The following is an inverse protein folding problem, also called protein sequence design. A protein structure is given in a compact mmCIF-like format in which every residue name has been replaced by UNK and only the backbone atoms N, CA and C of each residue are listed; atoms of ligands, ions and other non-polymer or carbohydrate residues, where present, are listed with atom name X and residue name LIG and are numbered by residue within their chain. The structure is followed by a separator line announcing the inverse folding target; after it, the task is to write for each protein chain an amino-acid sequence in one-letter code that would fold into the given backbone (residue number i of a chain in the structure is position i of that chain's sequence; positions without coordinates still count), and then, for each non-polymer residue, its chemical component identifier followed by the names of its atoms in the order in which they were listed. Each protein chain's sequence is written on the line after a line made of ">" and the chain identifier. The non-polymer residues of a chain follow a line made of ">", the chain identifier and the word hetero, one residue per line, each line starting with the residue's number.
data_IF_270510051985
#
_entry.id   IF_270510051985
#
_cell.length_a   1.000
_cell.length_b   1.000
_cell.length_c   1.000
_cell.angle_alpha   90.00
_cell.angle_beta   90.00
_cell.angle_gamma   90.00
#
_symmetry.space_group_name_H-M   'P 1'
#
loop_
_entity.id
_entity.type
_entity.pdbx_description
1 polymer ?
#
# COMPACT_ATOMS: atom_id res chain seq x y z
N UNK A 1 -4.94 -19.42 10.65
CA UNK A 1 -4.78 -18.27 10.07
C UNK A 1 -5.72 -18.05 9.14
N UNK A 2 -6.37 -17.08 8.47
CA UNK A 2 -6.72 -16.66 7.64
C UNK A 2 -6.29 -16.65 6.46
N UNK A 3 -6.73 -17.01 5.20
CA UNK A 3 -6.23 -17.06 3.95
C UNK A 3 -5.94 -16.08 3.55
N UNK A 4 -4.51 -15.40 2.85
CA UNK A 4 -4.24 -14.31 2.41
C UNK A 4 -3.39 -13.53 3.59
N UNK A 5 -3.73 -13.22 4.72
CA UNK A 5 -2.95 -13.12 5.96
C UNK A 5 -1.23 -13.04 5.99
N UNK A 6 -0.50 -12.05 5.70
CA UNK A 6 0.74 -12.10 5.94
C UNK A 6 1.07 -11.95 7.46
N UNK A 7 2.60 -12.14 8.07
CA UNK A 7 2.98 -12.12 8.84
C UNK A 7 2.83 -11.32 9.98
N UNK A 8 2.60 -9.82 9.77
CA UNK A 8 2.25 -8.47 10.25
C UNK A 8 0.66 -8.94 10.93
N UNK A 9 0.35 -8.93 9.83
CA UNK A 9 -1.46 -8.73 10.20
C UNK A 9 -1.88 -10.28 11.41
N UNK A 10 -1.16 -11.21 11.19
CA UNK A 10 -1.32 -12.57 12.01
C UNK A 10 -0.97 -11.93 13.44
N UNK A 11 0.24 -11.64 13.55
CA UNK A 11 1.06 -10.78 15.07
C UNK A 11 0.41 -9.96 15.90
N UNK A 12 -0.28 -8.57 14.50
CA UNK A 12 -1.17 -7.70 15.13
C UNK A 12 -2.81 -8.19 15.37
N UNK A 13 -3.31 -9.66 15.09
CA UNK A 13 -4.09 -10.05 15.45
C UNK A 13 -4.20 -10.75 17.35
N UNK A 14 -2.60 -11.70 16.85
CA UNK A 14 -2.46 -11.87 18.49
C UNK A 14 -1.95 -10.95 19.38
N UNK A 15 -1.58 -9.98 18.97
CA UNK A 15 -2.02 -9.07 19.92
C UNK A 15 -2.82 -8.53 20.38
N UNK A 16 -3.76 -8.24 19.74
CA UNK A 16 -5.22 -7.76 20.04
C UNK A 16 -6.24 -9.22 20.80
N UNK A 17 -5.54 -10.23 20.65
CA UNK A 17 -6.39 -11.08 21.23
C UNK A 17 -5.91 -11.36 22.56
N UNK A 18 -4.30 -10.79 22.51
CA UNK A 18 -3.83 -11.40 23.96
C UNK A 18 -4.55 -9.72 24.82
N UNK A 19 -4.45 -8.86 24.45
CA UNK A 19 -5.09 -7.61 24.89
C UNK A 19 -6.85 -8.13 24.92
N UNK A 20 -7.74 -8.26 24.09
CA UNK A 20 -9.12 -8.79 24.67
C UNK A 20 -8.87 -10.09 25.91
N UNK A 21 -8.21 -11.35 25.69
CA UNK A 21 -7.94 -11.91 27.22
C UNK A 21 -8.05 -11.45 28.24
N UNK A 22 -6.94 -10.35 28.79
CA UNK A 22 -6.64 -9.58 29.79
C UNK A 22 -8.19 -9.05 30.41
N UNK A 23 -8.93 -8.33 29.64
CA UNK A 23 -10.25 -7.87 29.73
C UNK A 23 -11.14 -9.12 29.96
N UNK A 24 -11.53 -10.30 29.81
CA UNK A 24 -12.04 -11.58 30.13
C UNK A 24 -12.95 -11.43 31.89
N UNK A 25 -11.88 -10.65 32.40
CA UNK A 25 -13.00 -10.22 33.77
C UNK A 25 -14.13 -9.23 33.79
N UNK A 26 -13.66 -8.70 32.89
CA UNK A 26 -14.67 -7.42 32.34
C UNK A 26 -15.92 -7.51 31.75
N UNK A 27 -15.56 -8.83 30.16
CA UNK A 27 -16.21 -9.21 29.75
C UNK A 27 -16.11 -10.57 28.88
N UNK A 28 -17.45 -11.24 28.82
CA UNK A 28 -17.29 -12.09 27.90
C UNK A 28 -16.57 -12.61 26.60
N UNK A 29 -15.70 -13.22 26.30
CA UNK A 29 -14.84 -13.51 25.03
C UNK A 29 -15.24 -14.94 24.40
N UNK A 30 -16.30 -15.10 23.37
CA UNK A 30 -16.50 -16.06 22.62
C UNK A 30 -15.40 -16.23 21.59
N UNK A 31 -14.41 -17.09 21.43
CA UNK A 31 -13.52 -18.01 21.16
C UNK A 31 -14.37 -18.25 19.39
N UNK A 32 -15.61 -18.95 19.29
CA UNK A 32 -16.34 -18.40 18.35
C UNK A 32 -16.39 -17.69 17.52
N UNK A 33 -17.05 -16.45 18.39
CA UNK A 33 -17.23 -15.37 17.54
C UNK A 33 -16.02 -14.82 17.12
N UNK A 34 -14.54 -14.93 17.99
CA UNK A 34 -13.28 -14.50 17.57
C UNK A 34 -13.02 -15.06 15.85
N UNK A 35 -13.03 -16.42 16.11
CA UNK A 35 -12.77 -17.21 14.32
C UNK A 35 -13.32 -16.66 13.92
N UNK A 36 -14.85 -16.03 13.72
CA UNK A 36 -15.95 -15.76 12.80
C UNK A 36 -15.52 -14.48 11.99
N UNK A 37 -15.25 -13.57 13.39
CA UNK A 37 -14.57 -12.39 12.96
C UNK A 37 -13.32 -12.37 11.95
N UNK A 38 -12.49 -12.97 12.72
CA UNK A 38 -11.02 -12.95 12.21
C UNK A 38 -11.30 -13.63 10.55
N UNK A 39 -12.16 -14.29 10.27
CA UNK A 39 -11.83 -15.36 8.88
C UNK A 39 -12.63 -14.22 7.99
N UNK A 40 -13.55 -13.35 8.16
CA UNK A 40 -14.43 -12.00 7.64
C UNK A 40 -13.43 -10.97 7.53
N UNK A 41 -12.65 -10.94 8.51
CA UNK A 41 -11.67 -9.47 8.57
C UNK A 41 -10.63 -8.93 7.56
N UNK A 42 -11.08 -7.77 7.28
CA UNK A 42 -10.17 -7.19 5.89
C UNK A 42 -10.39 -5.20 6.70
N UNK A 43 -9.21 -4.92 6.24
CA UNK A 43 -8.80 -3.56 6.37
C UNK A 43 -8.36 -3.19 5.17
N UNK A 44 -9.53 -1.95 5.03
CA UNK A 44 -9.45 -0.97 4.23
C UNK A 44 -7.52 -0.63 3.75
N UNK A 45 -7.22 -0.10 2.56
CA UNK A 45 -5.82 -0.17 2.38
C UNK A 45 -4.88 -0.83 2.75
N UNK A 46 -5.14 -2.05 3.36
CA UNK A 46 -3.81 -3.45 3.72
C UNK A 46 -3.90 -4.18 2.58
N UNK A 47 -2.46 -4.19 1.95
CA UNK A 47 -2.54 -5.19 1.07
C UNK A 47 -4.32 -5.19 0.42
N UNK A 48 -5.16 -4.59 0.08
CA UNK A 48 -6.05 -4.79 -0.58
C UNK A 48 -6.14 -5.09 -1.96
N UNK A 49 -6.68 -6.15 -2.53
CA UNK A 49 -6.59 -5.92 -3.62
C UNK A 49 -8.04 -5.86 -4.51
N UNK A 50 -8.13 -4.89 -5.73
CA UNK A 50 -9.13 -4.70 -6.34
C UNK A 50 -9.09 -5.53 -7.90
N UNK A 51 -10.13 -6.09 -8.12
CA UNK A 51 -9.82 -6.88 -9.50
C UNK A 51 -10.75 -6.16 -10.88
N UNK A 52 -10.33 -5.79 -11.41
CA UNK A 52 -10.53 -4.50 -12.55
C UNK A 52 -10.14 -5.26 -13.99
N UNK A 53 -10.73 -4.02 -15.10
CA UNK A 53 -9.77 -4.48 -16.21
C UNK A 53 -8.05 -3.99 -16.31
N UNK A 54 -7.37 -3.26 -14.98
CA UNK A 54 -6.31 -3.41 -14.37
C UNK A 54 -6.23 -4.12 -12.89
N UNK A 55 -5.51 -4.75 -12.57
CA UNK A 55 -5.76 -5.48 -10.90
C UNK A 55 -4.84 -3.89 -10.13
N UNK A 56 -5.53 -3.92 -9.29
CA UNK A 56 -5.12 -2.79 -8.26
C UNK A 56 -4.71 -3.32 -7.19
N UNK A 57 -3.64 -3.19 -6.70
CA UNK A 57 -3.50 -3.18 -4.81
C UNK A 57 -3.37 -2.16 -4.15
N UNK A 58 -4.01 -1.95 -3.28
CA UNK A 58 -3.80 -0.76 -2.35
C UNK A 58 -3.58 -1.06 -0.48
N UNK A 59 -2.35 -0.07 -0.22
CA UNK A 59 -1.61 -0.02 0.85
C UNK A 59 -1.58 1.07 1.19
N UNK A 60 -1.52 1.14 2.32
CA UNK A 60 -0.99 1.88 3.63
C UNK A 60 0.33 2.57 3.71
N UNK A 61 1.17 1.05 3.33
CA UNK A 61 2.51 1.84 3.53
C UNK A 61 3.44 2.77 3.26
N UNK A 62 4.47 3.30 4.40
CA UNK A 62 5.09 4.40 4.31
C UNK A 62 6.13 4.83 5.22
N UNK A 63 6.55 3.49 5.65
CA UNK A 63 8.26 3.57 6.41
C UNK A 63 8.89 2.33 5.79
N UNK A 64 9.87 2.52 5.79
CA UNK A 64 10.59 1.06 5.00
C UNK A 64 9.94 -0.30 5.97
N UNK A 65 9.98 -0.32 7.01
CA UNK A 65 9.32 -1.80 7.07
C UNK A 65 7.54 -2.76 7.07
N UNK A 66 7.02 -1.58 6.68
CA UNK A 66 5.29 -1.33 6.23
C UNK A 66 5.86 -1.70 4.68
N UNK A 67 6.59 -0.86 3.94
CA UNK A 67 7.03 -1.03 2.62
C UNK A 67 7.85 -2.78 2.17
N UNK A 68 8.74 -2.97 3.27
CA UNK A 68 9.27 -4.46 3.32
C UNK A 68 8.03 -5.39 2.97
N UNK A 69 6.97 -5.64 3.73
CA UNK A 69 5.75 -5.91 3.78
C UNK A 69 5.65 -6.28 2.33
N UNK A 70 5.02 -4.74 1.96
CA UNK A 70 3.87 -4.81 0.77
C UNK A 70 5.22 -5.31 -0.58
N UNK A 71 6.49 -4.96 -0.68
CA UNK A 71 7.48 -5.56 -1.50
C UNK A 71 7.70 -7.25 -1.54
N UNK A 72 7.40 -8.30 0.00
CA UNK A 72 7.26 -9.28 -0.17
C UNK A 72 6.00 -9.87 -0.84
N UNK A 73 5.47 -9.18 -0.99
CA UNK A 73 3.55 -9.45 -1.57
C UNK A 73 3.64 -8.91 -2.80
N UNK A 74 4.25 -8.10 -3.66
CA UNK A 74 4.24 -8.15 -5.24
C UNK A 74 5.20 -9.28 -5.49
N UNK A 75 6.46 -9.76 -5.31
CA UNK A 75 7.31 -10.78 -5.39
C UNK A 75 6.43 -12.01 -5.43
N UNK A 76 5.46 -12.34 -4.68
CA UNK A 76 4.69 -13.73 -4.61
C UNK A 76 3.57 -13.26 -5.60
N UNK A 77 3.42 -12.07 -6.29
CA UNK A 77 2.26 -12.02 -7.28
C UNK A 77 2.90 -12.71 -8.56
N UNK A 78 1.89 -13.23 -9.45
CA UNK A 78 2.36 -13.51 -10.85
C UNK A 78 3.04 -12.83 -11.48
N UNK A 79 4.51 -13.23 -12.42
CA UNK A 79 4.76 -12.04 -13.20
C UNK A 79 4.23 -11.44 -14.33
N UNK A 80 4.49 -10.35 -14.40
CA UNK A 80 3.80 -9.47 -15.01
C UNK A 80 4.75 -8.78 -16.14
N UNK A 81 4.31 -8.28 -16.95
CA UNK A 81 5.08 -7.21 -18.04
C UNK A 81 5.45 -5.59 -17.05
N UNK A 82 4.86 -5.22 -16.61
CA UNK A 82 5.05 -4.04 -15.76
C UNK A 82 4.41 -3.84 -14.83
N UNK A 83 4.75 -3.82 -13.83
CA UNK A 83 4.26 -2.98 -12.30
C UNK A 83 4.02 -1.48 -12.50
N UNK A 84 3.20 -1.08 -11.73
CA UNK A 84 2.89 0.15 -12.59
C UNK A 84 2.99 1.00 -10.36
N UNK A 85 3.16 1.93 -10.29
CA UNK A 85 2.70 2.74 -8.61
C UNK A 85 2.29 4.36 -8.75
N UNK A 86 1.13 4.10 -8.33
CA UNK A 86 0.59 5.35 -7.86
C UNK A 86 1.19 5.78 -6.02
N UNK A 87 2.24 6.81 -6.05
CA UNK A 87 2.89 7.25 -5.24
C UNK A 87 2.69 8.74 -4.53
N UNK A 88 3.13 8.58 -3.13
CA UNK A 88 2.70 10.08 -2.38
C UNK A 88 3.25 9.47 -1.45
N UNK A 89 4.12 10.98 -0.60
CA UNK A 89 5.34 10.83 0.43
C UNK A 89 5.15 11.99 1.16
N UNK A 90 5.04 12.34 2.63
CA UNK A 90 5.17 13.35 3.18
C UNK A 90 6.64 13.40 3.90
N UNK A 91 7.00 14.28 3.76
CA UNK A 91 8.92 14.67 3.38
C UNK A 91 9.06 14.58 4.97
N UNK A 92 8.68 14.12 6.24
CA UNK A 92 9.48 13.23 6.85
C UNK A 92 9.53 11.98 7.76
N UNK A 93 9.11 11.45 6.39
CA UNK A 93 9.75 9.99 5.66
C UNK A 93 10.85 9.70 5.07
N UNK A 94 11.63 8.20 5.25
CA UNK A 94 12.41 8.25 4.74
C UNK A 94 12.36 7.56 3.35
N UNK A 95 12.09 8.35 2.61
CA UNK A 95 12.60 8.11 0.79
C UNK A 95 13.14 7.56 0.48
N UNK A 96 14.30 7.42 0.59
CA UNK A 96 15.84 6.57 -0.24
C UNK A 96 15.38 5.39 0.31
N UNK A 97 15.31 4.94 1.68
CA UNK A 97 15.15 3.54 2.02
C UNK A 97 13.39 2.51 1.16
N UNK A 98 12.71 3.62 1.53
CA UNK A 98 11.32 3.00 0.67
C UNK A 98 11.84 3.10 -0.96
N UNK A 99 12.38 3.75 -1.87
CA UNK A 99 12.79 3.43 -3.11
C UNK A 99 13.47 2.43 -3.55
N UNK A 100 14.66 2.34 -2.22
CA UNK A 100 15.59 1.28 -2.52
C UNK A 100 14.78 -0.33 -2.48
N UNK A 101 13.94 -0.85 -1.44
CA UNK A 101 13.37 -1.25 -1.47
C UNK A 101 12.51 -2.07 -2.89
N UNK A 102 11.86 -1.03 -3.20
CA UNK A 102 10.76 -0.86 -4.24
C UNK A 102 11.01 -1.21 -6.16
N UNK A 103 12.50 -0.67 -5.71
CA UNK A 103 13.63 0.09 -7.25
C UNK A 103 13.06 -1.34 -8.70
N UNK A 104 13.69 -2.44 -8.01
CA UNK A 104 13.43 -3.79 -9.00
C UNK A 104 12.05 -4.15 -8.78
N UNK A 105 11.29 -3.71 -8.30
CA UNK A 105 9.68 -4.27 -8.53
C UNK A 105 8.77 -3.42 -9.43
N UNK A 106 9.10 -2.09 -9.31
CA UNK A 106 8.40 -1.26 -10.00
C UNK A 106 8.84 -0.61 -11.28
N UNK A 107 8.22 -0.10 -12.59
CA UNK A 107 8.67 0.05 -13.69
C UNK A 107 8.49 1.70 -14.14
N UNK A 108 7.30 1.85 -13.29
CA UNK A 108 6.65 3.17 -13.70
C UNK A 108 6.13 3.91 -12.23
N UNK A 109 6.16 4.86 -12.41
CA UNK A 109 5.89 5.69 -10.48
C UNK A 109 5.08 6.54 -11.00
N UNK A 110 3.85 7.05 -10.70
CA UNK A 110 3.07 8.28 -11.06
C UNK A 110 3.22 8.76 -9.50
N UNK A 111 3.62 9.99 -9.62
CA UNK A 111 4.17 10.55 -8.03
C UNK A 111 2.90 11.84 -8.05
N UNK A 112 2.36 11.69 -7.02
CA UNK A 112 1.11 12.73 -6.81
C UNK A 112 1.87 13.60 -5.25
N UNK A 113 0.78 15.02 -5.58
CA UNK A 113 1.33 15.73 -4.48
C UNK A 113 0.46 15.50 -3.35
N UNK A 114 0.75 15.84 -2.08
CA UNK A 114 -0.51 15.78 -0.96
C UNK A 114 -0.54 17.35 -0.61
N UNK A 115 -1.30 17.41 0.24
CA UNK A 115 -1.40 18.36 0.37
C UNK A 115 -1.53 18.62 2.38
N UNK A 116 -0.91 20.00 2.62
CA UNK A 116 -0.85 19.93 4.39
C UNK A 116 0.55 20.12 4.88
N UNK A 117 0.63 20.74 6.36
CA UNK A 117 1.96 21.40 6.54
C UNK A 117 3.16 20.53 6.14
N UNK A 118 3.64 18.99 6.02
CA UNK A 118 4.57 18.35 5.63
C UNK A 118 4.37 17.73 4.32
N UNK A 119 3.64 18.94 3.15
CA UNK A 119 3.57 18.35 1.82
C UNK A 119 4.95 18.44 0.89
N UNK A 120 4.71 17.55 0.42
CA UNK A 120 6.38 18.18 -0.36
C UNK A 120 5.93 17.76 -2.32
N UNK A 121 6.56 19.15 -2.92
CA UNK A 121 5.81 19.22 -4.50
C UNK A 121 5.81 17.99 -5.27
N UNK A 122 4.86 17.58 -5.83
CA UNK A 122 5.07 16.11 -6.43
C UNK A 122 6.63 16.54 -7.68
N UNK A 123 6.84 17.51 -8.16
CA UNK A 123 8.38 17.74 -8.99
C UNK A 123 9.16 17.13 -7.95
N UNK A 124 9.23 17.75 -7.48
CA UNK A 124 10.46 17.04 -6.24
C UNK A 124 10.60 16.03 -5.62
N UNK A 125 9.67 15.89 -5.36
CA UNK A 125 9.54 14.47 -5.00
C UNK A 125 9.51 13.21 -6.09
N UNK A 126 9.53 13.48 -7.44
CA UNK A 126 9.55 12.93 -8.66
C UNK A 126 11.13 12.98 -8.84
N UNK A 127 12.07 13.80 -8.74
CA UNK A 127 13.45 14.23 -8.91
C UNK A 127 13.86 13.36 -7.62
N UNK A 128 13.69 13.78 -6.60
CA UNK A 128 13.96 12.66 -5.65
C UNK A 128 13.87 11.09 -5.89
N UNK A 129 12.94 10.75 -5.86
CA UNK A 129 13.03 9.52 -6.11
C UNK A 129 13.63 8.98 -8.14
N UNK A 130 13.72 10.12 -8.60
CA UNK A 130 15.13 9.51 -10.24
C UNK A 130 16.20 9.66 -9.59
N UNK A 131 16.58 10.27 -8.64
CA UNK A 131 17.94 10.48 -8.21
C UNK A 131 17.94 8.57 -7.57
N UNK A 132 17.10 7.69 -7.67
CA UNK A 132 17.82 6.42 -7.25
C UNK A 132 16.77 5.19 -7.98
N UNK A 133 15.48 5.42 -8.19
CA UNK A 133 14.72 4.50 -8.91
C UNK A 133 15.34 4.71 -10.91
N UNK A 134 14.91 3.53 -11.21
CA UNK A 134 15.69 2.60 -12.54
C UNK A 134 14.23 3.12 -13.74
N UNK A 135 12.83 2.80 -12.91
CA UNK A 135 11.62 2.72 -13.71
C UNK A 135 11.63 4.18 -14.51
N UNK A 136 10.60 4.48 -15.09
CA UNK A 136 10.00 5.36 -15.38
C UNK A 136 9.40 6.28 -14.29
N UNK A 137 9.13 7.76 -14.39
CA UNK A 137 8.67 8.63 -13.56
C UNK A 137 7.51 9.51 -14.25
N UNK A 138 6.23 10.08 -13.78
CA UNK A 138 5.56 11.10 -14.13
C UNK A 138 4.75 11.82 -12.84
N UNK A 139 4.87 12.91 -12.62
CA UNK A 139 4.47 14.03 -11.50
C UNK A 139 3.12 14.32 -12.22
N UNK A 140 2.39 13.99 -11.51
CA UNK A 140 0.65 14.52 -11.32
C UNK A 140 0.45 15.91 -9.93
N UNK A 141 -0.76 16.27 -10.52
CA UNK A 141 -0.89 17.79 -9.02
C UNK A 141 -1.13 16.81 -7.96
N UNK A 142 -1.93 15.63 -7.98
CA UNK A 142 -2.60 15.38 -7.09
C UNK A 142 -2.69 13.27 -6.60
N UNK A 143 -2.66 13.02 -5.88
CA UNK A 143 -2.52 11.55 -6.72
C UNK A 143 -4.02 11.49 -7.01
N UNK A 144 -4.95 11.74 -7.71
CA UNK A 144 -6.41 10.81 -7.82
C UNK A 144 -5.93 11.29 -9.51
N UNK A 145 -4.81 12.47 -9.83
CA UNK A 145 -4.72 12.83 -10.89
C UNK A 145 -3.67 11.55 -11.57
N UNK A 146 -2.72 11.16 -10.08
CA UNK A 146 -1.52 10.00 -10.79
C UNK A 146 -2.27 8.81 -10.56
N UNK A 147 -3.37 8.57 -10.12
CA UNK A 147 -4.14 7.28 -10.44
C UNK A 147 -4.51 6.87 -11.55
N UNK A 148 -5.19 8.05 -11.74
CA UNK A 148 -6.08 7.91 -13.10
C UNK A 148 -5.35 7.83 -14.47
N UNK A 149 -3.85 8.36 -14.77
CA UNK A 149 -3.18 8.03 -15.44
C UNK A 149 -2.50 6.60 -15.59
N UNK A 150 -2.19 6.10 -14.16
CA UNK A 150 -1.82 4.82 -13.80
C UNK A 150 -1.94 3.61 -14.37
N UNK A 151 -3.77 3.74 -13.82
CA UNK A 151 -5.15 3.12 -14.97
C UNK A 151 -5.27 2.82 -15.76
N UNK A 152 -5.29 4.44 -17.02
CA UNK A 152 -5.38 3.93 -18.15
C UNK A 152 -4.58 3.84 -19.45
N UNK A 153 -3.07 3.18 -18.84
CA UNK A 153 -1.68 2.83 -19.58
C UNK A 153 -1.79 1.64 -19.58
N UNK A 154 -2.14 1.22 -18.35
CA UNK A 154 -1.69 -0.79 -18.30
C UNK A 154 -2.42 -1.27 -19.27
N UNK A 155 -1.69 -2.95 -19.60
CA UNK A 155 -2.15 -3.79 -20.50
C UNK A 155 -2.63 -4.49 -19.84
N UNK A 156 -3.50 -5.43 -20.18
CA UNK A 156 -4.32 -6.51 -19.29
C UNK A 156 -2.87 -7.57 -18.40
N UNK A 157 -2.79 -7.65 -17.41
CA UNK A 157 -1.96 -8.70 -16.46
C UNK A 157 -0.72 -7.41 -16.22
N UNK A 158 -0.99 -5.81 -16.60
CA UNK A 158 0.43 -4.97 -15.55
C UNK A 158 -1.11 -4.16 -14.42
N UNK A 159 -0.07 -4.90 -13.30
CA UNK A 159 -0.82 -4.32 -12.51
C UNK A 159 -0.67 -2.99 -11.52
N UNK A 160 -1.30 -2.28 -10.91
CA UNK A 160 -1.13 -0.63 -10.44
C UNK A 160 -1.06 -0.97 -8.88
N UNK A 161 -0.20 -0.61 -8.01
CA UNK A 161 -0.03 -0.27 -6.89
C UNK A 161 -0.22 1.06 -6.49
N UNK A 162 -1.23 1.11 -5.29
CA UNK A 162 -1.29 2.51 -4.88
C UNK A 162 -1.24 2.48 -3.72
N UNK A 163 -0.01 3.48 -3.18
CA UNK A 163 0.71 3.40 -1.65
C UNK A 163 1.44 4.62 -1.07
N UNK A 164 2.35 4.97 -0.07
CA UNK A 164 2.60 5.74 -0.08
C UNK A 164 2.52 6.23 1.67
N UNK A 165 0.98 6.20 1.69
CA UNK A 165 0.42 7.24 3.08
C UNK A 165 -1.38 6.83 3.10
N UNK A 166 -1.93 7.61 4.14
CA UNK A 166 -3.71 7.08 3.79
C UNK A 166 -3.97 8.00 2.76
N UNK A 167 -3.94 9.53 2.92
CA UNK A 167 -4.36 10.44 2.14
C UNK A 167 -4.61 9.78 0.53
N UNK A 168 -2.88 9.31 0.25
CA UNK A 168 -2.96 8.12 -1.28
C UNK A 168 -4.39 7.47 -1.46
N UNK A 169 -4.29 6.44 -0.52
CA UNK A 169 -5.03 5.58 -0.24
C UNK A 169 -6.33 5.60 -0.37
N UNK A 170 -6.91 7.07 0.42
CA UNK A 170 -8.33 7.42 0.78
C UNK A 170 -9.01 7.86 -0.93
N UNK A 171 -7.77 8.55 -1.06
CA UNK A 171 -7.92 9.34 -1.80
C UNK A 171 -8.67 8.59 -3.63
N UNK A 172 -8.73 7.26 -3.58
CA UNK A 172 -8.23 6.18 -4.46
C UNK A 172 -8.81 5.08 -4.59
N UNK A 173 -9.45 4.43 -3.00
CA UNK A 173 -10.18 3.30 -2.71
C UNK A 173 -11.58 3.71 -2.75
N UNK A 174 -12.52 4.75 -3.14
CA UNK A 174 -13.54 5.21 -3.24
C UNK A 174 -13.65 5.64 -4.49
N UNK A 175 -13.43 5.50 -5.93
CA UNK A 175 -13.30 5.84 -7.03
C UNK A 175 -13.44 4.53 -7.85
#
# INVERSE_FOLDING_TARGET
>A
KPTGWLEPQVRNAATALTALVQLEPITTISMKKVRQVLAQWSLPGRLQRVQGAVDQLFDVAHNPAAIRTLAQFLEKLPPSNKTHAVFALFGDKDLDQIIKILDSLIDHWYVGGLTGDRDVAPGVLAAAIGQIARGGISAHADPVIAYRAAIQVPRPGEPAGVFGSFPVVGANLSL
#
